data_IF_481756686176
#
_entry.id   IF_481756686176
#
_cell.length_a   1.000
_cell.length_b   1.000
_cell.length_c   1.000
_cell.angle_alpha   90.00
_cell.angle_beta   90.00
_cell.angle_gamma   90.00
#
_symmetry.space_group_name_H-M   'P 1'
#
loop_
_entity.id
_entity.type
_entity.pdbx_description
1 polymer ?
#
# COMPACT_ATOMS: atom_id res chain seq x y z
N UNK A 1 26.01 23.72 41.47
CA UNK A 1 26.66 23.95 40.61
C UNK A 1 27.99 23.64 41.19
N UNK A 2 28.69 23.32 40.68
CA UNK A 2 28.61 22.29 38.98
C UNK A 2 29.21 21.27 38.87
N UNK A 3 28.68 20.08 38.48
CA UNK A 3 29.13 18.72 38.11
C UNK A 3 28.24 18.16 37.30
N UNK A 4 27.52 18.66 36.34
CA UNK A 4 26.91 17.90 35.33
C UNK A 4 26.48 17.91 33.88
N UNK A 5 27.73 18.20 33.52
CA UNK A 5 28.06 18.52 31.84
C UNK A 5 29.09 17.53 31.36
N UNK A 6 30.00 16.79 31.91
CA UNK A 6 30.79 15.74 31.55
C UNK A 6 30.40 14.21 31.08
N UNK A 7 29.13 13.58 30.71
CA UNK A 7 28.76 12.69 30.10
C UNK A 7 27.73 12.83 29.17
N UNK A 8 27.38 13.86 28.42
CA UNK A 8 26.58 14.15 27.56
C UNK A 8 27.28 14.03 25.69
N UNK A 9 28.63 14.08 25.79
CA UNK A 9 29.78 14.57 24.61
C UNK A 9 30.02 13.42 24.39
N UNK A 10 30.73 12.56 25.22
CA UNK A 10 31.24 11.03 25.19
C UNK A 10 29.88 9.89 24.78
N UNK A 11 28.77 9.98 25.38
CA UNK A 11 27.88 9.46 24.39
C UNK A 11 27.21 9.28 23.20
N UNK A 12 27.53 10.96 22.57
CA UNK A 12 26.92 11.38 21.71
C UNK A 12 28.10 11.39 20.41
N UNK A 13 29.41 10.54 20.55
CA UNK A 13 30.20 10.36 19.41
C UNK A 13 30.19 8.65 19.54
N UNK A 14 29.96 8.20 20.55
CA UNK A 14 29.29 6.64 20.89
C UNK A 14 28.10 6.65 19.77
N UNK A 15 27.17 6.98 20.03
CA UNK A 15 26.15 7.04 19.24
C UNK A 15 25.99 7.64 17.79
N UNK A 16 26.95 8.69 17.29
CA UNK A 16 27.72 8.76 16.41
C UNK A 16 28.33 8.11 15.42
N UNK A 17 29.50 7.08 15.99
CA UNK A 17 30.04 6.08 15.57
C UNK A 17 29.22 4.79 15.43
N UNK A 18 28.23 4.44 16.17
CA UNK A 18 27.56 3.70 16.11
C UNK A 18 26.28 3.38 14.97
N UNK A 19 25.51 5.00 14.29
CA UNK A 19 24.87 5.58 13.14
C UNK A 19 25.93 5.16 11.96
N UNK A 20 26.89 5.79 12.06
CA UNK A 20 27.67 5.60 10.79
C UNK A 20 28.47 4.13 10.23
N UNK A 21 28.22 3.20 11.29
CA UNK A 21 28.36 1.59 10.91
C UNK A 21 26.88 0.76 10.22
N UNK A 22 25.85 1.63 10.59
CA UNK A 22 24.97 1.37 9.80
C UNK A 22 24.24 1.53 8.46
N UNK A 23 25.23 2.10 7.42
CA UNK A 23 25.33 2.80 6.07
C UNK A 23 26.41 2.26 5.74
N UNK A 24 27.06 0.59 5.70
CA UNK A 24 27.83 -0.23 5.03
C UNK A 24 26.44 -0.55 4.33
N UNK A 25 26.25 -0.47 2.93
CA UNK A 25 25.84 -1.37 1.99
C UNK A 25 26.65 -2.79 2.23
N UNK A 26 25.78 -3.68 2.49
CA UNK A 26 26.46 -4.91 2.81
C UNK A 26 26.93 -5.49 1.03
N UNK A 27 28.07 -4.93 0.55
CA UNK A 27 28.64 -5.48 -0.92
C UNK A 27 28.96 -6.77 -0.09
N UNK A 28 28.48 -7.64 -0.39
CA UNK A 28 28.73 -9.47 -0.26
C UNK A 28 29.56 -9.50 -1.02
N UNK A 29 30.77 -9.64 -0.74
CA UNK A 29 31.65 -10.59 -1.70
C UNK A 29 31.58 -11.88 -1.58
N UNK A 30 30.54 -12.21 -2.78
CA UNK A 30 30.42 -13.44 -3.10
C UNK A 30 31.53 -14.19 -3.82
N UNK A 31 31.71 -14.92 -2.99
CA UNK A 31 33.08 -16.01 -3.66
C UNK A 31 32.59 -16.84 -4.23
N UNK A 32 32.69 -17.05 -6.03
CA UNK A 32 31.82 -17.78 -6.99
C UNK A 32 32.42 -18.99 -7.22
N UNK A 33 32.08 -20.27 -7.09
CA UNK A 33 32.59 -21.52 -7.22
C UNK A 33 32.38 -21.34 -8.76
N UNK A 34 32.87 -22.49 -9.52
CA UNK A 34 33.93 -22.81 -10.59
C UNK A 34 32.07 -22.97 -11.46
N UNK A 35 31.99 -22.35 -12.66
CA UNK A 35 30.86 -21.84 -13.76
C UNK A 35 29.63 -21.57 -12.35
N UNK A 36 29.53 -20.76 -11.67
CA UNK A 36 29.04 -19.68 -10.52
C UNK A 36 28.70 -18.60 -11.57
N UNK A 37 27.17 -18.04 -11.40
CA UNK A 37 26.87 -16.96 -11.68
C UNK A 37 26.12 -16.09 -9.72
N UNK A 38 26.17 -14.80 -9.87
CA UNK A 38 25.41 -14.50 -8.49
C UNK A 38 25.20 -12.91 -8.90
N UNK A 39 24.05 -12.68 -8.69
CA UNK A 39 23.53 -11.40 -8.42
C UNK A 39 24.48 -10.55 -7.37
N UNK A 40 25.13 -9.39 -7.52
CA UNK A 40 26.02 -8.83 -6.73
C UNK A 40 25.54 -7.62 -6.18
N UNK A 41 24.59 -6.87 -6.73
CA UNK A 41 23.79 -5.62 -6.20
C UNK A 41 22.22 -5.84 -7.56
N UNK A 42 21.14 -4.92 -6.45
CA UNK A 42 19.99 -4.84 -7.10
C UNK A 42 19.57 -5.90 -7.15
N UNK A 43 19.72 -6.96 -6.38
CA UNK A 43 18.90 -8.37 -6.19
C UNK A 43 17.33 -8.30 -5.80
N UNK A 44 17.10 -7.05 -4.57
CA UNK A 44 15.43 -7.26 -4.38
C UNK A 44 14.64 -6.25 -5.31
N UNK A 45 13.89 -6.92 -6.12
CA UNK A 45 12.95 -6.34 -7.05
C UNK A 45 11.56 -6.07 -5.72
N UNK A 46 11.78 -4.95 -5.60
CA UNK A 46 9.96 -4.81 -4.81
C UNK A 46 8.98 -4.04 -5.94
N UNK A 47 7.85 -5.33 -5.48
CA UNK A 47 6.81 -5.02 -6.03
C UNK A 47 5.54 -4.27 -5.03
N UNK A 48 4.78 -3.58 -5.93
CA UNK A 48 3.93 -2.65 -5.20
C UNK A 48 2.76 -3.73 -5.43
N UNK A 49 2.01 -3.27 -4.54
CA UNK A 49 0.27 -4.20 -4.46
C UNK A 49 -0.47 -3.40 -5.26
N UNK A 50 -1.26 -4.18 -6.23
CA UNK A 50 -2.09 -4.21 -6.95
C UNK A 50 -3.48 -3.96 -6.51
N UNK A 51 -4.12 -2.72 -6.48
CA UNK A 51 -5.37 -2.39 -6.34
C UNK A 51 -6.31 -2.43 -6.84
N UNK A 52 -7.38 -3.25 -7.48
CA UNK A 52 -8.01 -3.16 -8.75
C UNK A 52 -9.58 -2.96 -8.26
N UNK A 53 -10.46 -1.87 -9.10
CA UNK A 53 -12.10 -1.68 -8.70
C UNK A 53 -11.91 -1.81 -10.41
N UNK A 54 -13.42 -3.42 -10.46
CA UNK A 54 -12.98 -3.87 -11.44
C UNK A 54 -14.09 -3.26 -13.08
N UNK A 55 -14.14 -1.92 -12.73
CA UNK A 55 -15.01 -0.91 -13.56
C UNK A 55 -13.61 -0.04 -13.87
N UNK A 56 -12.86 -0.05 -13.97
CA UNK A 56 -11.49 0.71 -14.49
C UNK A 56 -10.68 0.91 -15.34
N UNK A 57 -10.56 -0.84 -15.20
CA UNK A 57 -9.53 -1.21 -16.44
C UNK A 57 -10.29 -2.20 -17.47
N UNK A 58 -9.97 -2.02 -18.70
CA UNK A 58 -10.41 -2.59 -20.16
C UNK A 58 -9.19 -4.10 -20.35
N UNK A 59 -9.86 -5.09 -20.04
CA UNK A 59 -8.71 -5.92 -20.16
C UNK A 59 -8.53 -5.94 -21.23
N UNK A 60 -7.14 -7.09 -21.72
CA UNK A 60 -6.22 -7.02 -22.92
C UNK A 60 -4.55 -7.15 -22.45
N UNK A 61 -4.33 -7.95 -24.01
CA UNK A 61 -2.58 -8.21 -23.83
C UNK A 61 -1.87 -7.05 -23.69
N UNK A 62 -2.12 -6.00 -24.08
CA UNK A 62 -1.33 -4.75 -23.83
C UNK A 62 -1.54 -3.96 -22.61
N UNK A 63 -2.68 -4.37 -21.29
CA UNK A 63 -2.99 -3.37 -20.41
C UNK A 63 -2.49 -4.07 -19.11
N UNK A 64 -0.89 -3.30 -19.14
CA UNK A 64 -0.04 -2.87 -18.23
C UNK A 64 -0.81 -2.36 -17.26
N UNK A 65 -0.93 -2.99 -15.80
CA UNK A 65 -1.02 -2.55 -14.45
C UNK A 65 -0.09 -1.57 -13.91
N UNK A 66 0.92 -2.09 -14.06
CA UNK A 66 2.14 -1.22 -13.69
C UNK A 66 3.43 -1.38 -14.13
N UNK A 67 4.82 -1.11 -13.87
CA UNK A 67 5.80 -1.26 -14.92
C UNK A 67 6.80 -1.24 -13.47
N UNK A 68 7.77 -2.19 -13.52
CA UNK A 68 8.91 -2.37 -12.47
C UNK A 68 10.21 -1.85 -13.48
N UNK A 69 11.38 -1.18 -12.95
CA UNK A 69 12.23 -1.41 -13.63
C UNK A 69 13.56 -1.34 -12.24
N UNK A 70 14.06 -2.78 -12.53
CA UNK A 70 15.11 -2.90 -11.51
C UNK A 70 16.52 -2.91 -12.07
N UNK A 71 17.40 -2.13 -12.06
CA UNK A 71 18.62 -2.55 -12.48
C UNK A 71 19.90 -3.21 -11.20
N UNK A 72 20.73 -4.17 -11.96
CA UNK A 72 21.08 -5.17 -11.04
C UNK A 72 22.52 -4.81 -11.80
N UNK A 73 23.26 -5.79 -11.26
CA UNK A 73 25.13 -6.26 -11.38
C UNK A 73 25.12 -7.62 -10.85
N UNK A 74 25.37 -8.08 -11.53
CA UNK A 74 25.87 -9.59 -11.80
C UNK A 74 27.44 -10.39 -11.87
N UNK A 75 27.70 -10.88 -11.06
CA UNK A 75 29.14 -11.17 -11.15
C UNK A 75 28.87 -13.00 -11.99
N UNK A 76 29.89 -13.27 -12.63
CA UNK A 76 30.07 -14.83 -12.73
C UNK A 76 31.57 -15.23 -12.75
N UNK A 77 31.68 -16.67 -12.51
CA UNK A 77 33.25 -16.71 -12.54
C UNK A 77 33.09 -18.22 -13.69
N UNK A 78 34.00 -18.09 -14.39
CA UNK A 78 33.96 -19.56 -15.62
C UNK A 78 35.51 -20.39 -15.60
N UNK A 79 35.65 -21.11 -15.08
CA UNK A 79 36.29 -22.33 -14.70
C UNK A 79 37.25 -22.88 -16.23
N UNK A 80 36.46 -22.65 -17.22
CA UNK A 80 36.26 -23.40 -18.83
C UNK A 80 35.53 -23.30 -19.49
N UNK A 81 36.06 -22.82 -20.60
CA UNK A 81 34.81 -22.87 -21.37
C UNK A 81 34.02 -20.89 -21.68
N UNK A 82 33.27 -21.09 -22.76
CA UNK A 82 32.92 -19.58 -22.44
C UNK A 82 31.05 -19.95 -23.02
N UNK A 83 30.17 -19.13 -22.09
CA UNK A 83 28.70 -19.66 -22.64
C UNK A 83 28.00 -18.33 -22.41
N UNK A 84 26.87 -18.39 -23.14
CA UNK A 84 25.88 -17.27 -22.44
C UNK A 84 25.45 -17.44 -21.09
N UNK A 85 25.00 -16.02 -20.30
CA UNK A 85 24.17 -16.32 -19.15
C UNK A 85 22.83 -16.72 -19.49
N UNK A 86 22.41 -17.51 -18.42
CA UNK A 86 21.10 -17.84 -18.77
C UNK A 86 20.15 -16.96 -17.58
N UNK A 87 19.02 -16.51 -17.66
CA UNK A 87 17.94 -16.21 -16.87
C UNK A 87 17.09 -17.45 -16.67
N UNK A 88 17.04 -17.98 -15.20
CA UNK A 88 16.13 -18.78 -15.07
C UNK A 88 15.13 -18.63 -13.74
N UNK A 89 13.46 -18.98 -14.35
CA UNK A 89 12.56 -18.88 -13.50
C UNK A 89 12.68 -20.01 -12.52
N UNK A 90 12.42 -20.41 -11.02
CA UNK A 90 12.23 -20.93 -10.21
C UNK A 90 10.98 -21.27 -10.15
N UNK A 91 10.77 -22.69 -10.70
CA UNK A 91 9.59 -23.28 -11.83
C UNK A 91 8.92 -23.90 -10.10
N UNK A 92 9.04 -24.21 -9.15
CA UNK A 92 8.47 -24.50 -8.14
C UNK A 92 7.76 -23.22 -7.57
N UNK A 93 8.24 -21.82 -7.35
CA UNK A 93 7.57 -20.98 -7.47
C UNK A 93 6.68 -20.00 -8.67
N UNK A 94 7.23 -19.68 -9.72
CA UNK A 94 6.38 -19.53 -10.57
C UNK A 94 4.98 -20.45 -11.05
N UNK A 95 4.95 -21.86 -10.79
CA UNK A 95 3.75 -22.37 -11.06
C UNK A 95 2.89 -22.29 -10.27
N UNK A 96 3.01 -22.02 -8.97
CA UNK A 96 1.93 -21.39 -8.15
C UNK A 96 1.77 -19.94 -8.08
N UNK A 97 2.74 -19.06 -8.68
CA UNK A 97 2.58 -17.88 -8.58
C UNK A 97 1.32 -17.50 -10.27
N UNK A 98 2.04 -18.10 -11.29
CA UNK A 98 1.43 -18.05 -12.24
C UNK A 98 0.19 -18.49 -12.39
N UNK A 99 -0.31 -19.33 -11.28
CA UNK A 99 -1.98 -19.96 -11.45
C UNK A 99 -2.68 -19.02 -10.37
N UNK A 100 -2.13 -18.64 -9.58
CA UNK A 100 -2.97 -17.91 -8.84
C UNK A 100 -3.02 -16.30 -9.22
N UNK A 101 -2.22 -16.11 -10.50
CA UNK A 101 -2.58 -14.71 -10.89
C UNK A 101 -3.42 -14.91 -12.27
N UNK A 102 -2.80 -16.06 -12.85
CA UNK A 102 -3.73 -16.12 -14.28
C UNK A 102 -5.50 -16.73 -13.27
N UNK A 103 -5.81 -16.83 -12.04
CA UNK A 103 -7.20 -17.26 -11.88
C UNK A 103 -7.83 -16.05 -11.35
N UNK A 104 -7.18 -14.38 -10.85
CA UNK A 104 -7.07 -13.52 -11.06
C UNK A 104 -7.38 -12.24 -12.19
N UNK A 105 -7.49 -13.12 -13.03
CA UNK A 105 -6.98 -12.44 -14.41
C UNK A 105 -6.30 -11.77 -14.60
N UNK A 106 -5.27 -11.51 -14.15
CA UNK A 106 -3.81 -10.90 -13.94
C UNK A 106 -2.75 -11.85 -15.13
N UNK A 107 -1.93 -11.25 -15.62
CA UNK A 107 -0.44 -12.11 -15.88
C UNK A 107 0.73 -10.92 -15.73
N UNK A 108 1.75 -11.57 -16.14
CA UNK A 108 2.58 -10.70 -15.87
C UNK A 108 3.78 -11.18 -17.17
N UNK A 109 4.40 -10.12 -17.59
CA UNK A 109 5.86 -10.11 -18.47
C UNK A 109 7.27 -9.90 -18.15
N UNK A 110 8.11 -10.10 -18.52
CA UNK A 110 9.27 -9.85 -18.12
C UNK A 110 9.96 -9.47 -19.24
N UNK A 111 11.20 -8.72 -19.43
CA UNK A 111 12.34 -8.36 -20.32
C UNK A 111 13.60 -8.14 -19.25
N UNK A 112 14.69 -9.05 -19.66
CA UNK A 112 16.14 -8.75 -19.41
C UNK A 112 16.94 -8.29 -20.31
N UNK A 113 17.89 -7.05 -20.01
CA UNK A 113 18.89 -6.67 -20.97
C UNK A 113 19.96 -6.36 -20.30
N UNK A 114 21.12 -6.34 -20.93
CA UNK A 114 22.53 -6.48 -20.62
C UNK A 114 22.83 -4.96 -21.11
N UNK A 115 23.08 -3.84 -19.89
CA UNK A 115 23.17 -2.25 -20.36
C UNK A 115 23.82 -1.93 -20.92
N UNK A 116 23.83 -1.54 -21.67
CA UNK A 116 25.06 -0.58 -23.05
C UNK A 116 25.02 -1.83 -24.47
N UNK A 117 24.45 -2.84 -24.28
CA UNK A 117 23.91 -3.51 -25.42
C UNK A 117 22.57 -3.60 -25.69
N UNK A 118 22.31 -2.81 -26.86
CA UNK A 118 20.68 -2.61 -26.76
C UNK A 118 20.15 -4.09 -28.05
N UNK A 119 20.91 -4.82 -28.67
CA UNK A 119 20.60 -6.33 -29.21
C UNK A 119 20.50 -7.47 -28.40
N UNK A 120 20.73 -7.08 -26.67
CA UNK A 120 21.16 -8.25 -26.04
C UNK A 120 19.05 -8.43 -25.42
N UNK A 121 18.46 -7.54 -25.42
CA UNK A 121 16.75 -7.27 -25.09
C UNK A 121 16.52 -8.77 -25.34
N UNK A 122 16.16 -9.83 -24.10
CA UNK A 122 15.13 -10.73 -24.16
C UNK A 122 14.09 -10.77 -23.58
N UNK A 123 12.96 -11.03 -23.78
CA UNK A 123 11.51 -11.35 -23.37
C UNK A 123 10.88 -12.26 -23.15
N UNK A 124 10.38 -12.57 -22.25
CA UNK A 124 9.27 -13.63 -21.70
C UNK A 124 7.81 -13.04 -21.38
N UNK A 125 7.75 -13.55 -22.53
CA UNK A 125 5.53 -12.97 -22.73
C UNK A 125 4.83 -14.04 -21.46
N UNK A 126 3.56 -13.78 -21.75
CA UNK A 126 3.01 -14.09 -20.04
C UNK A 126 2.79 -15.83 -20.49
N UNK A 127 2.16 -15.94 -21.85
CA UNK A 127 2.09 -17.39 -22.30
C UNK A 127 3.41 -18.53 -21.90
N UNK A 128 4.46 -17.83 -21.98
CA UNK A 128 5.69 -18.69 -21.65
C UNK A 128 6.06 -18.95 -20.42
N UNK A 129 5.76 -17.53 -19.77
CA UNK A 129 5.79 -18.05 -18.07
C UNK A 129 4.76 -18.83 -17.43
N UNK A 130 3.40 -18.90 -18.04
CA UNK A 130 2.55 -19.70 -17.66
C UNK A 130 2.74 -21.06 -18.37
N UNK A 131 3.77 -21.38 -19.31
CA UNK A 131 3.99 -22.71 -19.08
C UNK A 131 4.59 -23.53 -18.40
N UNK A 132 5.22 -22.70 -17.22
CA UNK A 132 6.14 -23.46 -16.49
C UNK A 132 5.17 -24.27 -15.65
N UNK A 133 3.90 -23.90 -15.11
CA UNK A 133 2.87 -25.34 -14.88
C UNK A 133 3.27 -26.12 -15.45
N UNK A 134 3.73 -26.78 -16.54
CA UNK A 134 3.82 -27.91 -17.20
C UNK A 134 4.77 -28.59 -16.89
N UNK A 135 5.77 -28.72 -15.92
CA UNK A 135 6.90 -28.92 -15.68
C UNK A 135 8.44 -29.01 -15.88
N UNK A 136 8.18 -28.01 -16.85
CA UNK A 136 9.47 -27.30 -17.76
C UNK A 136 10.11 -26.16 -16.66
N UNK A 137 11.76 -26.19 -16.56
CA UNK A 137 11.83 -24.99 -16.33
C UNK A 137 11.94 -24.01 -17.37
N UNK A 138 11.63 -22.75 -16.96
CA UNK A 138 11.89 -21.76 -18.01
C UNK A 138 12.73 -20.65 -17.91
N UNK A 139 14.10 -21.11 -19.28
CA UNK A 139 15.62 -20.13 -19.56
C UNK A 139 15.60 -19.43 -20.49
N UNK A 140 16.26 -18.52 -20.85
CA UNK A 140 16.48 -17.83 -21.82
C UNK A 140 17.75 -17.61 -21.76
N UNK A 141 18.57 -17.57 -22.93
CA UNK A 141 19.62 -16.93 -23.23
C UNK A 141 20.26 -15.45 -23.08
N UNK A 142 20.60 -14.79 -22.79
CA UNK A 142 20.82 -13.31 -22.86
C UNK A 142 22.47 -12.68 -23.01
N UNK A 143 22.43 -11.22 -23.09
CA UNK A 143 23.49 -10.84 -23.16
C UNK A 143 24.72 -10.94 -24.21
N UNK A 144 25.92 -10.94 -23.51
CA UNK A 144 27.31 -11.54 -24.08
C UNK A 144 27.92 -12.75 -23.86
N UNK A 145 28.61 -13.23 -24.51
CA UNK A 145 29.35 -15.12 -24.05
C UNK A 145 29.87 -14.50 -22.85
N UNK A 146 30.21 -15.33 -22.09
CA UNK A 146 31.00 -15.20 -20.43
C UNK A 146 32.21 -16.04 -21.13
N UNK A 147 33.53 -14.84 -21.05
CA UNK A 147 34.76 -15.32 -21.10
C UNK A 147 35.07 -15.95 -19.83
N UNK A 148 36.55 -16.97 -19.82
CA UNK A 148 37.17 -17.56 -18.72
C UNK A 148 37.73 -16.73 -18.20
N UNK A 149 37.19 -16.75 -16.45
CA UNK A 149 37.82 -15.98 -15.92
C UNK A 149 36.48 -15.52 -14.94
N UNK A 150 36.91 -14.16 -14.08
CA UNK A 150 35.69 -13.62 -13.49
C UNK A 150 35.07 -12.61 -14.40
N UNK A 151 33.83 -12.51 -14.44
CA UNK A 151 33.16 -10.91 -15.06
C UNK A 151 32.18 -10.39 -14.24
N UNK A 152 32.17 -9.30 -14.38
CA UNK A 152 30.72 -8.42 -13.80
C UNK A 152 29.97 -7.89 -14.38
N UNK A 153 28.59 -7.64 -14.61
CA UNK A 153 28.24 -6.98 -16.12
C UNK A 153 26.69 -6.25 -15.19
N UNK A 154 26.29 -5.28 -15.89
CA UNK A 154 25.15 -4.60 -15.30
C UNK A 154 23.93 -5.08 -16.50
N UNK A 155 22.96 -5.55 -15.66
CA UNK A 155 21.67 -5.55 -16.82
C UNK A 155 20.32 -5.05 -15.44
N UNK A 156 19.64 -4.21 -16.64
CA UNK A 156 18.37 -4.53 -16.41
C UNK A 156 16.86 -5.31 -16.42
N UNK A 157 16.36 -5.19 -15.55
CA UNK A 157 14.96 -6.18 -15.71
C UNK A 157 14.15 -5.03 -16.15
N UNK A 158 13.17 -5.60 -16.26
CA UNK A 158 11.60 -4.98 -16.73
C UNK A 158 10.88 -5.87 -16.58
N UNK A 159 9.53 -5.60 -15.43
CA UNK A 159 7.97 -5.96 -15.36
C UNK A 159 7.39 -6.01 -15.03
N UNK A 160 6.40 -6.03 -16.38
CA UNK A 160 4.91 -5.88 -16.36
C UNK A 160 4.12 -6.43 -15.48
N UNK A 161 3.23 -5.91 -14.90
CA UNK A 161 1.84 -6.43 -14.45
C UNK A 161 0.61 -6.46 -15.54
N UNK A 162 0.36 -7.32 -15.77
CA UNK A 162 -1.30 -6.88 -16.72
C UNK A 162 -2.74 -7.75 -16.41
N UNK A 163 -3.08 -6.69 -16.65
CA UNK A 163 -4.61 -7.15 -16.50
C UNK A 163 -5.17 -7.91 -17.81
N UNK A 164 -5.11 -9.30 -17.72
CA UNK A 164 -5.54 -9.95 -19.07
C UNK A 164 -6.71 -10.26 -19.54
N UNK A 165 -7.68 -10.55 -18.13
CA UNK A 165 -9.14 -10.92 -18.67
C UNK A 165 -9.95 -10.20 -17.45
N UNK A 166 -11.15 -9.67 -17.65
CA UNK A 166 -12.19 -9.54 -16.44
C UNK A 166 -11.90 -10.56 -15.60
N UNK A 167 -11.72 -10.07 -14.03
CA UNK A 167 -12.16 -11.08 -13.06
C UNK A 167 -13.86 -11.36 -13.00
N UNK A 168 -13.84 -12.42 -12.87
CA UNK A 168 -15.39 -13.27 -13.16
C UNK A 168 -16.20 -12.96 -11.88
N UNK A 169 -15.48 -12.93 -10.73
CA UNK A 169 -15.89 -13.47 -9.31
C UNK A 169 -16.23 -12.11 -8.54
N UNK A 170 -16.59 -12.24 -7.42
CA UNK A 170 -16.51 -10.79 -6.71
C UNK A 170 -15.74 -10.49 -5.91
N UNK A 171 -15.28 -9.93 -4.85
CA UNK A 171 -14.03 -9.18 -4.61
C UNK A 171 -13.39 -10.38 -4.09
N UNK A 172 -12.09 -10.12 -3.99
CA UNK A 172 -11.07 -10.56 -3.39
C UNK A 172 -9.53 -9.79 -3.03
N UNK A 173 -9.27 -10.83 -2.29
CA UNK A 173 -7.73 -10.33 -1.44
C UNK A 173 -6.67 -11.54 -1.69
N UNK A 174 -5.82 -11.37 -2.33
CA UNK A 174 -4.50 -12.37 -2.24
C UNK A 174 -3.30 -11.53 -1.83
N UNK A 175 -2.52 -12.58 -0.85
CA UNK A 175 -1.32 -11.78 -0.68
C UNK A 175 0.00 -13.26 -1.01
N UNK A 176 0.62 -11.97 -2.16
CA UNK A 176 2.20 -13.55 -2.29
C UNK A 176 2.96 -12.89 -1.44
N UNK A 177 3.86 -13.99 -0.43
CA UNK A 177 4.75 -13.84 0.04
C UNK A 177 6.28 -14.17 -0.46
N UNK A 178 6.79 -12.69 -0.11
CA UNK A 178 8.62 -12.30 -0.80
C UNK A 178 9.48 -13.64 -0.29
N UNK A 179 10.12 -14.07 -1.65
CA UNK A 179 10.54 -15.18 -1.28
C UNK A 179 11.90 -14.99 -2.86
N UNK A 180 13.27 -15.27 -1.56
CA UNK A 180 14.08 -14.86 -2.27
C UNK A 180 14.95 -16.39 -3.47
N UNK A 181 15.66 -15.76 -4.61
CA UNK A 181 16.22 -16.73 -5.56
C UNK A 181 14.65 -17.34 -6.29
N UNK A 182 14.16 -16.45 -6.43
CA UNK A 182 12.98 -16.97 -7.84
C UNK A 182 13.05 -16.93 -8.87
N UNK A 183 14.28 -15.49 -9.72
CA UNK A 183 15.19 -15.51 -10.84
C UNK A 183 16.54 -15.59 -10.43
N UNK A 184 17.40 -16.49 -11.62
CA UNK A 184 18.70 -16.47 -11.07
C UNK A 184 19.13 -16.51 -12.10
N UNK A 185 20.21 -15.90 -12.65
CA UNK A 185 21.30 -15.90 -13.56
C UNK A 185 22.76 -16.99 -13.59
N UNK A 186 22.27 -17.86 -14.19
CA UNK A 186 23.52 -19.17 -14.48
C UNK A 186 24.40 -19.18 -15.84
N UNK A 187 25.48 -19.61 -15.93
CA UNK A 187 26.20 -20.13 -17.24
C UNK A 187 25.68 -21.18 -17.50
N UNK A 188 25.66 -22.16 -16.46
CA UNK A 188 24.78 -23.68 -17.00
C UNK A 188 23.50 -24.33 -16.46
N UNK A 189 22.63 -24.77 -16.40
CA UNK A 189 21.49 -25.11 -16.14
C UNK A 189 21.62 -25.81 -14.81
N UNK A 190 22.44 -26.49 -14.21
CA UNK A 190 23.26 -27.04 -13.48
C UNK A 190 24.13 -26.52 -12.11
N UNK A 191 24.41 -25.19 -12.28
CA UNK A 191 25.27 -24.07 -11.52
C UNK A 191 24.17 -24.21 -10.50
N UNK A 192 24.82 -23.29 -9.18
CA UNK A 192 24.13 -23.36 -8.03
C UNK A 192 23.72 -22.45 -7.99
N UNK A 193 22.51 -22.33 -7.16
CA UNK A 193 21.59 -20.85 -7.69
C UNK A 193 20.78 -20.26 -6.12
N UNK A 194 22.14 -20.06 -5.73
CA UNK A 194 22.18 -19.35 -4.40
C UNK A 194 21.62 -17.80 -4.19
N UNK A 195 22.64 -17.18 -4.80
CA UNK A 195 22.67 -15.40 -5.06
C UNK A 195 21.95 -14.93 -6.53
N UNK A 196 20.71 -14.85 -6.47
CA UNK A 196 19.53 -14.73 -7.39
C UNK A 196 18.83 -13.72 -7.30
N UNK A 197 17.64 -13.29 -7.89
CA UNK A 197 16.88 -12.04 -7.42
C UNK A 197 15.68 -12.33 -6.27
N UNK A 198 15.44 -11.27 -5.29
CA UNK A 198 14.32 -11.32 -4.45
C UNK A 198 13.36 -10.48 -5.01
N UNK A 199 11.99 -11.52 -4.76
CA UNK A 199 11.02 -10.71 -4.86
C UNK A 199 10.30 -9.91 -3.76
N UNK A 200 9.78 -9.19 -3.79
CA UNK A 200 9.09 -8.48 -1.97
C UNK A 200 8.05 -9.31 -1.99
N UNK A 201 7.46 -9.17 -0.96
CA UNK A 201 6.10 -9.46 -0.92
C UNK A 201 4.78 -8.25 -0.92
N UNK A 202 3.82 -8.72 -1.67
CA UNK A 202 2.69 -7.97 -1.87
C UNK A 202 1.31 -8.53 -2.32
N UNK A 203 0.22 -7.57 -2.33
CA UNK A 203 -0.96 -7.44 -2.11
C UNK A 203 -1.41 -8.11 -3.40
N UNK A 204 -2.60 -8.13 -4.16
CA UNK A 204 -3.62 -8.38 -4.84
C UNK A 204 -4.72 -7.95 -4.64
N UNK A 205 -5.51 -6.78 -4.64
CA UNK A 205 -6.97 -6.71 -4.17
C UNK A 205 -7.60 -6.25 -5.05
N UNK A 206 -8.78 -6.96 -5.44
CA UNK A 206 -10.21 -6.43 -6.34
C UNK A 206 -11.05 -6.52 -5.51
N UNK A 207 -11.63 -5.13 -5.27
CA UNK A 207 -12.63 -4.54 -4.59
C UNK A 207 -13.88 -4.47 -5.62
N UNK A 208 -14.78 -4.99 -5.37
CA UNK A 208 -15.93 -4.30 -6.35
C UNK A 208 -16.77 -3.16 -5.57
N UNK A 209 -17.38 -2.15 -6.32
CA UNK A 209 -17.84 -0.91 -5.53
C UNK A 209 -19.50 -2.00 -5.11
N UNK A 210 -19.79 -1.49 -3.74
CA UNK A 210 -20.63 -2.06 -3.18
C UNK A 210 -20.49 -2.72 -2.64
N UNK A 211 -19.08 -3.18 -1.94
CA UNK A 211 -18.51 -4.54 -1.71
C UNK A 211 -19.41 -4.25 0.02
N UNK A 212 -19.24 -2.87 0.42
CA UNK A 212 -19.85 -2.21 2.12
C UNK A 212 -20.65 -1.28 1.60
N UNK A 213 -21.44 -1.04 2.91
CA UNK A 213 -22.10 0.66 3.01
C UNK A 213 -21.27 1.08 4.27
N UNK A 214 -21.98 2.42 4.63
CA UNK A 214 -21.69 3.27 5.24
C UNK A 214 -23.26 3.87 5.89
N UNK A 215 -23.32 3.39 7.07
CA UNK A 215 -24.50 4.06 8.02
C UNK A 215 -24.09 5.16 8.94
N UNK A 216 -24.96 6.24 9.40
CA UNK A 216 -25.02 7.02 10.49
C UNK A 216 -26.18 6.81 11.22
N UNK A 217 -26.22 6.48 12.43
CA UNK A 217 -27.20 6.90 13.35
C UNK A 217 -26.95 7.49 14.93
N UNK A 218 -27.52 8.79 15.14
CA UNK A 218 -28.91 8.99 13.93
C UNK A 218 -27.91 9.87 12.78
N UNK A 219 -28.75 9.94 11.96
CA UNK A 219 -28.20 10.85 10.71
C UNK A 219 -27.82 12.25 10.90
N UNK A 220 -29.07 12.62 12.03
CA UNK A 220 -29.13 14.08 12.29
C UNK A 220 -28.98 14.50 13.44
N UNK A 221 -28.32 15.07 14.19
CA UNK A 221 -27.64 15.56 15.67
C UNK A 221 -28.75 17.06 16.10
N UNK A 222 -29.17 16.87 16.69
CA UNK A 222 -30.03 17.99 17.18
C UNK A 222 -29.48 18.34 18.65
N UNK A 223 -29.14 19.21 19.09
CA UNK A 223 -28.41 20.46 19.91
C UNK A 223 -29.31 21.08 21.03
N UNK A 224 -30.79 21.24 20.45
CA UNK A 224 -31.81 22.24 20.44
C UNK A 224 -31.65 23.20 20.53
N UNK A 225 -31.96 24.19 21.76
CA UNK A 225 -32.18 25.41 22.09
C UNK A 225 -30.73 25.84 22.66
N UNK A 226 -29.74 26.88 22.32
CA UNK A 226 -28.56 27.31 23.35
C UNK A 226 -29.10 28.77 23.39
N UNK A 227 -28.98 28.70 24.69
CA UNK A 227 -28.89 30.75 24.94
C UNK A 227 -28.02 31.40 25.05
N UNK A 228 -28.32 32.41 24.40
CA UNK A 228 -26.95 33.89 24.22
C UNK A 228 -26.31 33.93 25.82
N UNK A 229 -27.17 34.02 27.10
CA UNK A 229 -26.95 34.72 27.80
C UNK A 229 -26.65 33.82 28.92
N UNK A 230 -26.90 32.19 29.14
CA UNK A 230 -26.90 31.07 29.91
C UNK A 230 -25.76 30.69 29.66
N UNK A 231 -24.21 30.70 29.67
CA UNK A 231 -23.27 29.76 29.74
C UNK A 231 -23.17 28.57 29.63
N UNK A 232 -23.97 27.75 30.58
CA UNK A 232 -24.28 26.08 30.55
C UNK A 232 -24.54 25.69 29.51
N UNK A 233 -25.51 26.44 29.08
CA UNK A 233 -26.26 26.07 27.68
C UNK A 233 -25.65 26.16 26.47
N UNK A 234 -24.43 26.94 26.42
CA UNK A 234 -23.93 27.06 25.35
C UNK A 234 -22.79 26.03 24.62
N UNK A 235 -22.95 25.28 25.48
CA UNK A 235 -21.78 24.07 25.75
C UNK A 235 -23.10 22.48 25.51
N UNK A 236 -22.99 21.98 24.13
CA UNK A 236 -23.73 20.79 24.19
C UNK A 236 -23.01 19.68 23.36
N UNK A 237 -23.26 18.18 23.82
CA UNK A 237 -23.12 17.45 23.38
C UNK A 237 -23.72 16.17 22.66
N UNK A 238 -24.11 15.57 21.72
CA UNK A 238 -24.50 14.46 21.66
C UNK A 238 -24.05 13.06 20.50
N UNK A 239 -24.19 11.78 20.59
CA UNK A 239 -23.29 10.75 20.27
C UNK A 239 -24.05 10.91 18.96
N UNK A 240 -23.40 10.09 17.92
CA UNK A 240 -23.80 9.55 16.48
C UNK A 240 -22.64 8.21 16.74
N UNK A 241 -23.12 7.17 15.86
CA UNK A 241 -22.40 6.27 15.28
C UNK A 241 -22.05 5.68 13.97
N UNK A 242 -21.14 5.67 13.35
CA UNK A 242 -20.82 5.42 12.04
C UNK A 242 -20.72 3.76 11.87
N UNK A 243 -21.30 3.32 11.05
CA UNK A 243 -21.30 1.72 11.08
C UNK A 243 -21.44 1.58 9.46
N UNK A 244 -19.56 0.39 9.42
CA UNK A 244 -19.71 -0.08 8.04
C UNK A 244 -20.15 -1.54 7.69
N UNK A 245 -21.15 -1.78 7.08
CA UNK A 245 -21.60 -3.50 7.06
C UNK A 245 -21.33 -3.86 5.34
N UNK A 246 -20.39 -5.10 5.32
CA UNK A 246 -20.50 -5.82 4.32
C UNK A 246 -21.87 -5.76 4.25
N UNK A 247 -22.15 -5.90 2.34
CA UNK A 247 -23.46 -6.01 1.75
C UNK A 247 -23.26 -7.05 0.27
N UNK A 248 -21.95 -7.16 -0.48
CA UNK A 248 -21.64 -8.41 -1.07
C UNK A 248 -21.04 -9.47 -0.69
N UNK A 249 -21.22 -10.54 -0.48
CA UNK A 249 -20.19 -11.70 -0.60
C UNK A 249 -18.67 -11.69 -1.50
N UNK A 250 -17.66 -12.26 -0.90
CA UNK A 250 -16.57 -12.40 -1.32
C UNK A 250 -16.50 -13.70 -2.91
N UNK A 251 -15.46 -13.59 -3.30
CA UNK A 251 -14.97 -14.70 -4.18
C UNK A 251 -15.00 -16.25 -3.31
N UNK A 252 -15.47 -17.25 -3.88
CA UNK A 252 -15.58 -18.56 -3.38
C UNK A 252 -14.74 -18.93 -2.85
N UNK A 253 -14.30 -19.49 -1.00
CA UNK A 253 -13.58 -19.53 -0.44
C UNK A 253 -12.69 -18.52 -0.14
N UNK A 254 -12.51 -17.40 -0.75
CA UNK A 254 -11.83 -15.92 -0.24
C UNK A 254 -12.21 -15.08 0.92
N UNK A 255 -12.28 -15.34 1.58
CA UNK A 255 -12.66 -14.91 3.16
C UNK A 255 -11.68 -13.69 3.46
N UNK A 256 -11.59 -12.59 3.46
CA UNK A 256 -10.60 -11.80 3.73
C UNK A 256 -11.12 -10.34 4.90
N UNK A 257 -9.75 -9.75 5.70
CA UNK A 257 -10.21 -8.84 6.82
C UNK A 257 -9.49 -7.49 5.87
N UNK A 258 -9.98 -6.47 6.00
CA UNK A 258 -9.26 -5.48 5.58
C UNK A 258 -9.70 -4.03 6.52
N UNK A 259 -8.63 -3.73 7.10
CA UNK A 259 -8.39 -2.49 7.75
C UNK A 259 -9.14 -0.71 7.28
N UNK A 260 -10.37 -0.40 7.91
CA UNK A 260 -11.41 0.65 7.33
C UNK A 260 -10.79 1.70 8.04
N UNK A 261 -10.49 2.86 7.07
CA UNK A 261 -10.21 3.96 7.61
C UNK A 261 -11.71 5.41 7.64
N UNK A 262 -11.63 6.46 8.46
CA UNK A 262 -12.47 7.06 8.10
C UNK A 262 -12.07 8.53 8.15
N UNK A 263 -12.90 9.15 7.14
CA UNK A 263 -12.41 10.83 7.36
C UNK A 263 -13.46 11.40 7.88
N UNK A 264 -13.68 12.52 8.78
CA UNK A 264 -14.84 13.78 8.66
C UNK A 264 -13.98 14.77 7.97
N UNK A 265 -14.98 15.56 7.01
CA UNK A 265 -14.71 16.61 6.12
C UNK A 265 -15.12 17.24 6.90
N UNK A 266 -14.59 18.68 6.12
CA UNK A 266 -15.30 20.14 6.77
C UNK A 266 -16.68 20.31 6.37
N UNK A 267 -17.05 20.31 5.08
CA UNK A 267 -18.14 20.70 4.58
C UNK A 267 -17.92 21.87 3.96
N UNK A 268 -19.26 22.73 3.95
CA UNK A 268 -19.13 24.09 3.56
C UNK A 268 -18.45 24.85 5.04
N UNK A 269 -17.99 24.69 6.48
CA UNK A 269 -17.64 25.58 7.21
C UNK A 269 -16.53 25.76 6.61
N UNK A 270 -16.02 26.77 7.97
CA UNK A 270 -14.54 27.25 7.97
C UNK A 270 -13.75 26.59 9.03
N UNK A 271 -12.45 26.24 8.85
CA UNK A 271 -11.99 25.72 10.10
C UNK A 271 -11.29 26.62 10.74
N UNK A 272 -11.27 26.75 12.07
CA UNK A 272 -10.90 27.49 12.85
C UNK A 272 -9.20 26.98 13.71
N UNK A 273 -9.43 25.41 14.49
CA UNK A 273 -8.24 24.83 14.29
C UNK A 273 -8.79 23.63 13.31
N UNK A 274 -7.81 22.67 13.19
CA UNK A 274 -8.15 21.42 12.63
C UNK A 274 -8.59 20.56 13.31
N UNK A 275 -9.13 20.75 14.61
CA UNK A 275 -10.05 20.19 15.20
C UNK A 275 -11.47 20.96 15.15
N UNK A 276 -11.59 22.28 15.08
CA UNK A 276 -13.04 23.14 15.69
C UNK A 276 -13.22 22.90 13.95
N UNK A 277 -14.49 23.80 13.66
CA UNK A 277 -15.00 24.04 12.66
C UNK A 277 -16.02 25.33 13.03
N UNK A 278 -16.17 26.71 12.86
CA UNK A 278 -17.09 27.78 13.35
C UNK A 278 -18.52 27.26 12.86
N UNK A 279 -19.36 27.84 13.47
CA UNK A 279 -20.30 27.59 13.07
C UNK A 279 -21.17 28.98 12.60
N UNK A 280 -22.07 28.92 11.23
CA UNK A 280 -22.69 30.35 11.03
C UNK A 280 -23.95 30.36 11.11
N UNK A 281 -24.86 31.65 11.29
CA UNK A 281 -26.16 32.12 11.39
C UNK A 281 -26.28 31.74 9.98
N UNK A 282 -27.90 30.98 9.70
CA UNK A 282 -28.21 30.65 8.83
C UNK A 282 -29.51 31.69 8.22
N UNK A 283 -29.85 32.83 9.65
CA UNK A 283 -31.07 33.86 9.71
C UNK A 283 -30.09 34.72 10.58
N UNK A 284 -31.35 35.84 10.30
CA UNK A 284 -31.94 36.90 11.42
C UNK A 284 -30.04 37.81 10.32
N UNK A 285 -30.17 39.09 11.21
CA UNK A 285 -29.77 40.11 11.12
C UNK A 285 -27.55 39.48 11.19
N UNK A 286 -27.60 38.77 11.31
CA UNK A 286 -25.99 37.87 11.23
C UNK A 286 -26.50 36.58 10.23
N UNK A 287 -27.01 36.95 9.58
CA UNK A 287 -27.30 35.39 8.45
C UNK A 287 -25.45 35.89 7.24
N UNK A 288 -25.20 34.46 7.70
CA UNK A 288 -23.77 33.99 7.07
C UNK A 288 -22.91 34.35 7.08
N UNK A 289 -22.83 34.69 8.80
CA UNK A 289 -21.69 35.49 9.44
C UNK A 289 -21.56 34.67 10.38
N UNK A 290 -20.26 34.22 11.28
CA UNK A 290 -20.07 33.19 12.70
C UNK A 290 -21.06 33.94 13.09
N UNK A 291 -21.75 32.96 14.31
CA UNK A 291 -22.59 32.59 15.38
C UNK A 291 -21.98 32.77 16.49
N UNK A 292 -20.76 32.84 17.01
CA UNK A 292 -19.73 32.71 17.95
C UNK A 292 -19.85 30.90 18.94
N UNK A 293 -20.29 30.09 17.78
CA UNK A 293 -20.14 28.76 18.23
C UNK A 293 -19.20 27.80 17.34
N UNK A 294 -18.79 26.73 18.06
CA UNK A 294 -17.64 26.07 16.99
C UNK A 294 -18.42 24.39 17.79
N UNK A 295 -17.57 23.72 16.55
CA UNK A 295 -18.39 22.28 16.31
C UNK A 295 -17.02 21.74 16.37
N UNK A 296 -16.89 20.24 17.17
CA UNK A 296 -15.53 19.48 17.28
C UNK A 296 -16.76 18.34 17.33
N UNK A 297 -15.44 17.20 16.98
CA UNK A 297 -16.04 15.67 16.97
C UNK A 297 -14.99 15.03 17.79
N UNK A 298 -15.67 13.79 18.70
CA UNK A 298 -14.64 13.63 19.32
C UNK A 298 -14.69 11.48 19.39
N UNK A 299 -13.71 11.07 19.56
CA UNK A 299 -13.64 9.58 19.37
C UNK A 299 -14.38 8.99 20.85
N UNK A 300 -14.71 7.91 20.97
CA UNK A 300 -15.26 7.31 22.05
C UNK A 300 -14.41 7.12 23.46
N UNK A 301 -13.08 7.49 23.03
CA UNK A 301 -12.28 7.44 23.98
C UNK A 301 -11.76 9.12 24.16
N UNK A 302 -12.55 10.06 23.77
CA UNK A 302 -12.50 11.31 23.96
C UNK A 302 -11.47 12.24 23.19
N UNK A 303 -10.43 11.37 22.18
CA UNK A 303 -9.72 12.16 21.32
C UNK A 303 -10.34 13.27 20.17
N UNK A 304 -10.37 14.75 20.82
CA UNK A 304 -10.58 15.18 19.22
C UNK A 304 -10.23 14.56 17.89
N UNK A 305 -11.10 14.61 16.85
CA UNK A 305 -10.99 14.13 15.42
C UNK A 305 -9.99 15.59 14.72
N UNK A 306 -9.14 15.01 13.68
CA UNK A 306 -9.03 16.39 13.12
C UNK A 306 -9.37 16.00 11.82
N UNK A 307 -10.31 16.82 11.35
CA UNK A 307 -11.02 17.15 9.68
C UNK A 307 -10.61 17.23 8.92
N UNK A 308 -10.71 16.69 7.72
CA UNK A 308 -9.57 16.55 6.30
C UNK A 308 -9.20 15.23 6.47
N UNK A 309 -8.52 15.01 7.63
CA UNK A 309 -7.66 14.09 8.10
C UNK A 309 -8.13 12.68 8.13
N UNK A 310 -7.87 11.21 7.76
CA UNK A 310 -7.72 9.88 7.54
C UNK A 310 -7.47 9.16 9.07
N UNK A 311 -8.26 8.80 9.64
CA UNK A 311 -8.65 8.35 10.69
C UNK A 311 -8.59 6.81 10.78
N UNK A 312 -8.29 5.84 11.78
CA UNK A 312 -8.95 4.45 11.85
C UNK A 312 -10.03 4.57 12.05
N UNK A 313 -11.07 3.60 11.63
CA UNK A 313 -12.14 2.70 11.95
C UNK A 313 -12.04 1.79 12.46
N UNK A 314 -11.11 0.86 12.05
CA UNK A 314 -11.32 0.05 12.59
C UNK A 314 -11.26 -1.56 11.68
N UNK A 315 -11.29 -2.91 11.86
CA UNK A 315 -10.91 -3.97 10.80
C UNK A 315 -12.70 -4.54 10.09
N UNK A 316 -12.36 -4.66 8.97
CA UNK A 316 -14.06 -5.47 8.80
C UNK A 316 -13.68 -7.02 7.88
N UNK A 317 -14.32 -7.95 8.41
CA UNK A 317 -14.17 -9.45 7.58
C UNK A 317 -15.15 -9.16 6.96
N UNK A 318 -14.73 -9.46 5.73
CA UNK A 318 -15.96 -10.33 4.40
C UNK A 318 -16.23 -11.52 4.40
N UNK A 319 -17.05 -11.88 4.60
CA UNK A 319 -17.24 -13.62 4.78
C UNK A 319 -18.33 -13.89 3.78
N UNK A 320 -18.27 -15.60 3.42
CA UNK A 320 -19.44 -16.22 2.30
C UNK A 320 -20.82 -15.34 3.30
N UNK A 321 -21.22 -15.45 4.57
CA UNK A 321 -22.80 -14.81 5.07
C UNK A 321 -23.12 -13.73 4.97
N UNK A 322 -21.84 -12.83 4.60
CA UNK A 322 -22.06 -11.65 4.45
C UNK A 322 -22.57 -10.91 5.79
N UNK A 323 -21.83 -11.06 7.18
CA UNK A 323 -21.79 -10.74 8.30
C UNK A 323 -20.70 -9.73 8.87
N UNK A 324 -20.18 -9.43 7.99
CA UNK A 324 -19.22 -8.19 7.91
C UNK A 324 -19.49 -6.50 8.76
N UNK A 325 -19.14 -6.64 9.43
CA UNK A 325 -19.57 -5.10 10.60
C UNK A 325 -18.88 -5.00 11.30
N UNK A 326 -18.36 -3.02 11.07
CA UNK A 326 -17.79 -2.14 11.99
C UNK A 326 -18.57 -1.01 12.29
N UNK A 327 -18.81 -0.84 13.80
CA UNK A 327 -19.00 0.21 14.37
C UNK A 327 -18.48 1.21 15.69
N UNK A 328 -17.78 2.47 15.25
CA UNK A 328 -17.44 3.31 16.29
C UNK A 328 -18.83 4.37 16.48
N UNK A 329 -18.73 4.91 17.48
CA UNK A 329 -19.46 5.89 18.36
C UNK A 329 -18.37 7.05 18.57
N UNK A 330 -19.51 8.18 18.39
CA UNK A 330 -18.48 9.32 18.08
C UNK A 330 -19.42 10.35 19.27
N UNK A 331 -18.94 11.53 19.15
CA UNK A 331 -19.95 12.86 20.13
C UNK A 331 -19.45 14.03 19.46
N UNK A 332 -20.18 14.74 18.63
CA UNK A 332 -20.40 15.96 18.74
C UNK A 332 -20.69 16.91 19.64
N UNK A 333 -19.38 17.82 19.90
CA UNK A 333 -19.96 18.69 20.81
C UNK A 333 -19.64 20.23 20.36
N UNK A 334 -20.71 21.03 20.78
CA UNK A 334 -20.85 22.78 20.30
C UNK A 334 -19.74 22.94 21.71
N UNK A 335 -19.52 24.13 21.43
CA UNK A 335 -18.52 24.88 22.33
C UNK A 335 -18.72 26.55 21.65
N UNK A 336 -18.41 27.51 22.77
CA UNK A 336 -18.53 28.76 22.68
C UNK A 336 -17.15 29.03 21.94
N UNK A 337 -16.78 29.83 21.49
CA UNK A 337 -15.43 30.92 20.22
C UNK A 337 -15.17 30.90 21.83
N UNK A 338 -13.83 30.84 22.15
CA UNK A 338 -13.21 31.82 23.10
C UNK A 338 -12.52 32.91 22.55
N UNK A 339 -13.19 34.11 23.92
CA UNK A 339 -13.72 35.25 23.59
C UNK A 339 -14.41 36.30 22.92
N UNK A 340 -14.94 34.78 22.71
CA UNK A 340 -16.50 35.68 21.47
C UNK A 340 -17.70 35.58 21.83
N UNK A 341 -18.80 36.24 21.66
CA UNK A 341 -20.05 36.57 21.94
C UNK A 341 -20.80 35.64 20.99
N UNK A 342 -21.94 34.95 21.74
CA UNK A 342 -22.50 34.10 21.00
C UNK A 342 -23.57 35.04 20.23
N UNK A 343 -24.48 34.81 18.90
CA UNK A 343 -25.12 35.28 18.57
C UNK A 343 -26.46 34.83 17.90
N UNK A 344 -27.72 35.38 18.61
CA UNK A 344 -29.06 34.61 17.93
C UNK A 344 -29.22 34.50 16.41
N UNK A 345 -29.66 33.06 16.41
CA UNK A 345 -30.06 32.53 15.27
C UNK A 345 -30.12 31.40 14.57
N UNK A 346 -30.58 30.73 13.73
CA UNK A 346 -30.63 29.12 13.46
C UNK A 346 -29.14 28.96 13.18
N UNK A 347 -28.68 27.98 13.34
CA UNK A 347 -27.67 27.18 12.43
C UNK A 347 -27.68 25.57 12.00
N UNK A 348 -26.48 25.65 11.16
CA UNK A 348 -26.71 23.88 11.06
C UNK A 348 -25.39 23.74 10.25
N UNK A 349 -24.91 22.42 10.61
CA UNK A 349 -23.76 22.16 9.70
C UNK A 349 -23.90 20.90 9.34
N UNK A 350 -23.41 20.39 7.93
CA UNK A 350 -23.15 19.39 7.26
C UNK A 350 -21.75 19.04 7.07
N UNK A 351 -21.21 17.51 7.53
CA UNK A 351 -20.09 17.24 7.61
C UNK A 351 -19.81 16.00 7.39
N UNK A 352 -19.21 15.83 5.83
CA UNK A 352 -19.28 14.39 5.08
C UNK A 352 -18.58 13.59 5.92
N UNK A 353 -19.14 12.39 5.76
CA UNK A 353 -17.93 11.38 6.40
C UNK A 353 -17.84 10.11 5.44
N UNK A 354 -16.44 9.52 4.88
CA UNK A 354 -15.57 9.00 4.20
C UNK A 354 -15.52 8.01 4.74
N UNK A 355 -15.61 7.00 4.40
CA UNK A 355 -14.56 5.31 4.75
C UNK A 355 -14.36 4.76 3.74
N UNK A 356 -12.86 4.43 3.76
CA UNK A 356 -12.07 4.08 2.67
C UNK A 356 -11.68 2.52 3.26
N UNK A 357 -11.34 1.76 2.18
CA UNK A 357 -10.17 0.24 2.64
C UNK A 357 -8.71 1.19 2.28
N UNK A 358 -7.88 0.68 3.84
CA UNK A 358 -6.75 1.06 3.73
C UNK A 358 -6.00 -0.27 3.33
#
# INVERSE_FOLDING_TARGET
MTEWIFNLKTKLTVLVMMLCSLCVTKVYAVELGINECAVTSGQNINLRSINLTTDDFKPGTDSVIYTINQDAVFKCYMGYDTQFPQLVFNQGYFSKFTKTLDAMGLGFRMSIKETGNASSVVSFSWDEIKSTQSGNELRKEFGTKLPVGTTERKVRITLDFLYTKAYSESSAVTVFTGISNVLNIVPFSYSLRQNGFVLSGFNVRILRNGLGKVDIVPLQVNFGHIYTTYEPSQTRQANFTVIATQVLRPAMGQEFTIPLAITFGKGALTQDTGQTLNLVSLDGPNKGQPNGLRLSIKDDKGKEITFDKQEVLGDITITGAVTGNVSKVYTAVITPTPGGSVKTGTFSAAIPVTVTYN
#
